data_IF_270837648727
#
_entry.id   IF_270837648727
#
_cell.length_a   1.000
_cell.length_b   1.000
_cell.length_c   1.000
_cell.angle_alpha   90.00
_cell.angle_beta   90.00
_cell.angle_gamma   90.00
#
_symmetry.space_group_name_H-M   'P 1'
#
loop_
_entity.id
_entity.type
_entity.pdbx_description
1 polymer ?
#
# COMPACT_ATOMS: atom_id res chain seq x y z
N UNK A 1 20.06 61.95 2.09
CA UNK A 1 21.21 61.82 1.09
C UNK A 1 21.60 60.48 1.28
N UNK A 2 21.35 59.74 0.26
CA UNK A 2 22.69 58.36 -0.20
C UNK A 2 22.43 57.01 1.04
N UNK A 3 21.95 56.52 0.53
CA UNK A 3 22.10 54.84 -0.56
C UNK A 3 23.44 54.17 -0.10
N UNK A 4 22.80 52.64 0.24
CA UNK A 4 24.38 51.95 0.78
C UNK A 4 23.56 50.69 0.48
N UNK A 5 23.06 49.38 -0.35
CA UNK A 5 22.76 48.57 -0.92
C UNK A 5 23.57 47.58 -0.54
N UNK A 6 23.24 46.09 -0.37
CA UNK A 6 24.28 44.97 -1.22
C UNK A 6 23.20 43.63 -0.35
N UNK A 7 22.88 42.79 -0.94
CA UNK A 7 21.97 41.19 -1.33
C UNK A 7 23.52 40.61 -1.01
N UNK A 8 22.57 39.30 -0.43
CA UNK A 8 23.65 37.98 -0.94
C UNK A 8 22.95 36.86 -0.68
N UNK A 9 22.72 36.48 -1.71
CA UNK A 9 21.90 35.07 -2.26
C UNK A 9 22.53 34.34 -2.18
N UNK A 10 22.52 33.01 -1.91
CA UNK A 10 23.48 31.44 -2.00
C UNK A 10 22.40 30.72 -3.26
N UNK A 11 23.51 30.35 -4.33
CA UNK A 11 22.96 29.25 -4.62
C UNK A 11 23.85 27.88 -4.59
N UNK A 12 22.77 26.85 -4.48
CA UNK A 12 23.62 25.63 -4.01
C UNK A 12 23.12 24.87 -5.53
N UNK A 13 24.12 25.14 -6.41
CA UNK A 13 24.87 24.49 -7.87
C UNK A 13 25.40 22.98 -7.63
N UNK A 14 24.34 21.64 -8.29
CA UNK A 14 25.24 20.69 -8.24
C UNK A 14 25.87 20.12 -9.78
N UNK A 15 26.83 19.76 -9.53
CA UNK A 15 27.72 19.50 -10.23
C UNK A 15 27.73 18.13 -11.31
N UNK A 16 27.66 18.52 -12.52
CA UNK A 16 27.28 17.04 -12.80
C UNK A 16 28.84 16.87 -13.83
N UNK A 17 29.16 15.27 -14.20
CA UNK A 17 30.41 15.26 -14.23
C UNK A 17 30.28 15.60 -15.76
N UNK A 18 31.39 15.76 -16.76
CA UNK A 18 31.30 15.46 -17.91
C UNK A 18 32.71 14.70 -18.45
N UNK A 19 32.26 13.96 -19.71
CA UNK A 19 33.66 13.06 -20.00
C UNK A 19 34.93 13.99 -20.40
N UNK A 20 35.90 13.10 -19.92
CA UNK A 20 37.06 13.79 -20.85
C UNK A 20 38.12 12.67 -21.57
N UNK A 21 37.98 12.53 -22.97
CA UNK A 21 38.67 12.41 -24.13
C UNK A 21 40.31 12.84 -24.05
N UNK A 22 41.24 11.91 -24.74
CA UNK A 22 42.67 12.02 -25.59
C UNK A 22 43.61 11.42 -24.83
N UNK A 23 44.81 10.92 -25.67
CA UNK A 23 45.38 11.46 -26.82
C UNK A 23 46.09 10.22 -26.98
N UNK A 24 46.48 10.49 -29.04
CA UNK A 24 46.96 9.93 -29.58
C UNK A 24 48.59 9.49 -29.60
N UNK A 25 48.79 8.48 -30.69
CA UNK A 25 49.83 8.37 -31.15
C UNK A 25 50.26 6.15 -30.90
N UNK A 26 51.10 6.02 -32.05
CA UNK A 26 50.90 5.67 -33.58
C UNK A 26 51.93 5.01 -34.21
N UNK A 27 52.01 3.57 -34.18
CA UNK A 27 52.64 2.59 -34.61
C UNK A 27 52.27 1.44 -35.59
N UNK A 28 51.94 1.41 -36.46
CA UNK A 28 51.58 -0.05 -36.91
C UNK A 28 52.47 -0.61 -38.48
N UNK A 29 53.25 -1.73 -38.11
CA UNK A 29 52.00 -3.12 -38.98
C UNK A 29 52.75 -4.63 -38.90
N UNK A 30 51.55 -5.39 -39.04
CA UNK A 30 51.82 -7.01 -39.86
C UNK A 30 52.47 -7.82 -38.35
N UNK A 31 50.90 -7.96 -38.17
CA UNK A 31 50.60 -9.74 -38.12
C UNK A 31 49.41 -10.18 -38.08
N UNK A 32 48.94 -10.65 -39.33
CA UNK A 32 46.97 -11.10 -38.76
C UNK A 32 47.17 -12.27 -38.34
N UNK A 33 46.12 -11.66 -37.03
CA UNK A 33 45.35 -13.33 -36.47
C UNK A 33 43.77 -12.30 -36.37
N UNK A 34 42.94 -13.35 -37.07
CA UNK A 34 41.52 -13.43 -37.48
C UNK A 34 40.68 -13.01 -36.50
N UNK A 35 40.10 -11.92 -36.30
CA UNK A 35 39.05 -11.31 -35.16
C UNK A 35 37.62 -12.38 -35.49
N UNK A 36 37.45 -13.23 -34.81
CA UNK A 36 36.25 -13.67 -34.71
C UNK A 36 35.54 -13.61 -33.50
N UNK A 37 35.61 -12.35 -32.80
CA UNK A 37 34.16 -12.00 -31.27
C UNK A 37 32.79 -11.77 -31.44
N UNK A 38 32.34 -13.24 -31.65
CA UNK A 38 30.78 -12.99 -31.44
C UNK A 38 30.40 -11.89 -30.55
N UNK A 39 29.70 -10.40 -30.70
CA UNK A 39 28.63 -10.18 -29.65
C UNK A 39 27.62 -11.13 -29.25
N UNK A 40 28.19 -11.76 -27.87
CA UNK A 40 27.13 -12.20 -27.52
C UNK A 40 26.43 -11.68 -26.19
N UNK A 41 25.46 -10.81 -27.14
CA UNK A 41 24.44 -9.76 -25.81
C UNK A 41 24.05 -11.18 -24.78
N UNK A 42 24.10 -10.73 -23.71
CA UNK A 42 23.51 -11.97 -22.43
C UNK A 42 22.01 -11.42 -22.91
N UNK A 43 21.35 -13.03 -23.44
CA UNK A 43 20.27 -13.39 -23.67
C UNK A 43 20.11 -14.64 -24.04
N UNK A 44 19.58 -15.88 -23.00
CA UNK A 44 18.77 -16.96 -23.29
C UNK A 44 18.08 -17.13 -24.22
N UNK A 45 18.59 -17.74 -25.35
CA UNK A 45 17.97 -18.04 -27.06
C UNK A 45 16.93 -18.91 -26.71
N UNK A 46 15.51 -18.10 -27.19
CA UNK A 46 14.15 -18.83 -26.91
C UNK A 46 14.34 -20.24 -27.45
N UNK A 47 15.07 -20.26 -28.62
CA UNK A 47 15.16 -21.81 -29.03
C UNK A 47 15.40 -22.66 -28.04
N UNK A 48 16.47 -22.25 -27.46
CA UNK A 48 17.54 -23.05 -26.42
C UNK A 48 15.85 -23.71 -25.08
N UNK A 49 15.13 -23.33 -24.86
CA UNK A 49 13.92 -23.04 -23.81
C UNK A 49 13.35 -24.63 -23.99
N UNK A 50 13.68 -25.11 -23.13
CA UNK A 50 12.82 -27.19 -23.51
C UNK A 50 11.28 -26.52 -22.95
N UNK A 51 9.99 -26.60 -23.73
CA UNK A 51 8.77 -26.76 -23.16
C UNK A 51 8.85 -27.53 -21.79
N UNK A 52 7.87 -27.00 -20.34
CA UNK A 52 7.49 -27.87 -19.43
C UNK A 52 6.38 -28.71 -19.97
N UNK A 53 6.65 -29.70 -20.46
CA UNK A 53 5.48 -30.78 -20.89
C UNK A 53 4.99 -31.42 -19.85
N UNK A 54 3.64 -31.32 -19.19
CA UNK A 54 2.78 -32.20 -18.54
C UNK A 54 2.61 -31.29 -17.24
N UNK A 55 3.12 -30.00 -17.02
CA UNK A 55 2.05 -29.34 -16.02
C UNK A 55 1.07 -28.77 -16.85
N UNK A 56 -0.07 -29.37 -15.64
CA UNK A 56 -1.46 -29.20 -15.65
C UNK A 56 -1.49 -27.28 -15.57
N UNK A 57 -1.64 -26.74 -15.95
CA UNK A 57 -2.26 -25.03 -15.54
C UNK A 57 -3.28 -25.46 -14.40
N UNK A 58 -2.80 -25.18 -13.32
CA UNK A 58 -4.54 -25.28 -12.37
C UNK A 58 -5.33 -23.76 -12.94
N UNK A 59 -6.63 -24.19 -13.13
CA UNK A 59 -7.31 -23.07 -13.39
C UNK A 59 -8.02 -22.65 -12.18
N UNK A 60 -8.40 -21.28 -11.73
CA UNK A 60 -8.41 -21.02 -10.77
C UNK A 60 -9.71 -21.10 -10.45
N UNK A 61 -10.88 -21.69 -11.04
CA UNK A 61 -11.91 -22.40 -11.64
C UNK A 61 -12.15 -23.84 -11.35
N UNK A 62 -11.01 -24.54 -11.01
CA UNK A 62 -10.85 -26.02 -10.77
C UNK A 62 -10.39 -25.63 -9.29
N UNK A 63 -10.68 -24.77 -8.64
CA UNK A 63 -10.40 -24.99 -7.14
C UNK A 63 -11.35 -23.86 -6.29
N UNK A 64 -11.83 -24.99 -5.82
CA UNK A 64 -13.30 -23.80 -4.93
C UNK A 64 -12.82 -22.55 -3.61
N UNK A 65 -11.83 -23.63 -3.42
CA UNK A 65 -11.27 -22.37 -2.13
C UNK A 65 -10.25 -21.30 -2.62
N UNK A 66 -9.71 -21.37 -3.78
CA UNK A 66 -8.82 -20.00 -4.34
C UNK A 66 -9.54 -19.34 -5.27
N UNK A 67 -10.74 -19.81 -5.76
CA UNK A 67 -12.04 -18.89 -6.85
C UNK A 67 -12.42 -18.29 -5.38
N UNK A 68 -12.98 -18.40 -4.37
CA UNK A 68 -13.88 -17.51 -3.41
C UNK A 68 -12.89 -17.13 -2.76
N UNK A 69 -11.55 -17.09 -2.53
CA UNK A 69 -10.48 -16.44 -2.11
C UNK A 69 -10.08 -15.09 -2.50
N UNK A 70 -9.75 -15.26 -4.50
CA UNK A 70 -9.97 -14.18 -4.82
C UNK A 70 -11.69 -13.59 -4.96
N UNK A 71 -12.49 -14.34 -4.85
CA UNK A 71 -13.65 -13.17 -5.16
C UNK A 71 -14.21 -12.58 -3.87
N UNK A 72 -13.55 -12.91 -2.66
CA UNK A 72 -13.63 -12.16 -1.35
C UNK A 72 -12.99 -11.13 -1.47
N UNK A 73 -11.74 -11.27 -1.96
CA UNK A 73 -10.72 -10.34 -2.07
C UNK A 73 -10.92 -9.28 -3.29
N UNK A 74 -11.51 -9.60 -4.01
CA UNK A 74 -11.87 -8.35 -5.09
C UNK A 74 -13.48 -7.88 -4.31
N UNK A 75 -14.20 -8.63 -3.87
CA UNK A 75 -15.41 -7.64 -3.54
C UNK A 75 -15.09 -7.06 -2.01
N UNK A 76 -14.09 -7.31 -1.45
CA UNK A 76 -13.36 -6.28 -0.26
C UNK A 76 -12.76 -5.28 -0.77
N UNK A 77 -11.76 -4.81 -1.87
CA UNK A 77 -11.29 -4.30 -2.33
C UNK A 77 -12.41 -3.20 -3.67
N UNK A 78 -13.84 -3.56 -4.08
CA UNK A 78 -14.16 -2.68 -4.88
C UNK A 78 -16.00 -2.72 -3.92
N UNK A 79 -16.46 -3.53 -3.29
CA UNK A 79 -16.98 -3.08 -1.76
C UNK A 79 -16.75 -2.71 -0.76
N UNK A 80 -15.20 -1.82 -0.49
CA UNK A 80 -14.74 -0.86 0.22
C UNK A 80 -15.53 0.38 0.11
N UNK A 81 -16.39 0.15 -1.48
CA UNK A 81 -17.12 1.48 -1.55
C UNK A 81 -18.45 1.60 -0.06
N UNK A 82 -18.87 0.61 0.55
CA UNK A 82 -19.93 1.16 1.37
C UNK A 82 -19.26 1.81 2.11
N UNK A 83 -20.52 2.54 2.74
CA UNK A 83 -19.95 4.20 3.29
C UNK A 83 -19.00 3.88 4.70
N UNK A 84 -17.86 4.09 4.45
CA UNK A 84 -16.52 4.20 5.52
C UNK A 84 -17.16 4.88 6.83
N UNK A 85 -17.59 4.66 7.90
CA UNK A 85 -17.73 5.59 8.62
C UNK A 85 -16.99 6.99 8.69
N UNK A 86 -17.82 7.58 8.86
CA UNK A 86 -17.24 9.60 7.93
C UNK A 86 -15.74 9.50 9.11
N UNK A 87 -16.15 9.19 10.24
CA UNK A 87 -15.30 9.36 11.06
C UNK A 87 -14.42 8.14 11.50
N UNK A 88 -12.99 8.19 11.91
CA UNK A 88 -12.70 6.81 12.70
C UNK A 88 -12.94 7.13 13.91
N UNK A 89 -12.28 5.27 14.39
CA UNK A 89 -13.06 5.17 15.99
C UNK A 89 -12.10 6.17 16.86
N UNK A 90 -10.58 6.38 16.61
CA UNK A 90 -9.82 6.79 17.33
C UNK A 90 -9.50 8.87 17.05
N UNK A 91 -10.88 9.08 16.44
CA UNK A 91 -11.08 9.99 16.40
C UNK A 91 -11.16 11.32 18.02
N UNK A 92 -10.84 12.59 17.73
CA UNK A 92 -10.54 13.36 19.06
C UNK A 92 -12.03 13.06 19.70
N UNK A 93 -12.93 13.50 18.61
CA UNK A 93 -14.45 13.30 18.83
C UNK A 93 -15.62 12.28 19.74
N UNK A 94 -14.54 10.97 19.74
CA UNK A 94 -14.83 10.05 20.01
C UNK A 94 -14.03 9.58 21.66
N UNK A 95 -13.30 10.53 22.15
CA UNK A 95 -12.29 10.73 22.93
C UNK A 95 -13.25 10.11 24.10
N UNK A 96 -13.38 8.99 25.03
CA UNK A 96 -13.73 8.83 26.10
C UNK A 96 -13.20 9.06 27.06
N UNK A 97 -11.73 9.34 27.65
CA UNK A 97 -11.47 9.39 28.73
C UNK A 97 -9.47 9.31 28.04
N UNK A 98 -8.81 9.79 28.99
CA UNK A 98 -7.21 9.99 29.16
C UNK A 98 -6.74 9.68 30.56
N UNK A 99 -5.57 8.77 30.31
CA UNK A 99 -4.99 8.52 31.64
C UNK A 99 -3.68 9.22 31.57
N UNK A 100 -3.43 9.94 32.67
CA UNK A 100 -2.59 11.10 32.65
C UNK A 100 -1.72 10.23 34.26
N UNK A 101 -0.19 10.09 34.26
CA UNK A 101 1.03 9.72 35.00
C UNK A 101 1.89 10.96 35.00
N UNK A 102 2.13 11.43 36.36
CA UNK A 102 2.93 12.90 36.45
C UNK A 102 1.74 13.88 35.48
N UNK A 103 1.03 13.67 35.10
CA UNK A 103 0.09 15.14 34.49
C UNK A 103 0.53 15.10 32.88
N UNK A 104 1.21 13.90 32.18
CA UNK A 104 1.25 13.59 31.38
C UNK A 104 0.24 12.57 31.06
N UNK A 105 -0.41 12.59 29.60
CA UNK A 105 -1.14 11.34 29.12
C UNK A 105 -0.05 10.19 28.31
N UNK A 106 -0.43 9.07 28.86
CA UNK A 106 -0.07 8.00 28.64
C UNK A 106 -0.92 7.16 28.03
N UNK A 107 -2.27 6.98 28.13
CA UNK A 107 -3.11 6.59 27.39
C UNK A 107 -4.34 7.09 26.98
N UNK A 108 -5.43 7.02 25.92
CA UNK A 108 -6.56 7.94 25.21
C UNK A 108 -7.15 6.30 25.38
N UNK A 109 -8.29 6.96 25.65
CA UNK A 109 -9.93 5.55 25.44
C UNK A 109 -10.42 6.26 24.78
N UNK A 110 -11.32 5.57 24.17
CA UNK A 110 -12.30 6.06 23.11
C UNK A 110 -13.95 5.43 23.49
N UNK A 111 -14.44 6.01 22.71
CA UNK A 111 -16.03 4.92 22.88
C UNK A 111 -16.19 3.74 22.98
N UNK A 112 -15.64 3.84 21.32
CA UNK A 112 -15.71 2.21 20.78
C UNK A 112 -15.18 1.66 21.93
N UNK A 113 -14.35 1.46 22.83
CA UNK A 113 -13.58 0.62 23.97
C UNK A 113 -12.24 0.79 23.58
N UNK A 114 -11.53 0.86 21.98
CA UNK A 114 -10.54 0.98 21.56
C UNK A 114 -9.27 2.08 22.81
N UNK A 115 -8.56 2.03 22.21
CA UNK A 115 -7.51 2.99 23.22
C UNK A 115 -5.70 2.70 22.22
N UNK A 116 -5.63 4.18 22.71
CA UNK A 116 -4.03 4.69 22.11
C UNK A 116 -3.30 4.48 23.38
N UNK A 117 -1.72 4.03 23.38
CA UNK A 117 -1.06 4.82 24.31
C UNK A 117 0.49 4.89 23.99
N UNK A 118 1.10 4.73 25.28
CA UNK A 118 2.71 5.12 25.13
C UNK A 118 3.18 3.55 25.21
N UNK A 119 4.42 3.47 24.67
CA UNK A 119 4.60 1.79 24.67
C UNK A 119 5.20 1.82 26.05
N UNK A 120 5.68 2.94 26.90
CA UNK A 120 5.79 2.52 28.02
C UNK A 120 4.64 1.63 29.02
N UNK A 121 3.50 2.78 28.74
CA UNK A 121 2.51 2.07 29.20
C UNK A 121 1.82 0.48 28.76
N UNK A 122 2.15 0.40 27.63
CA UNK A 122 1.48 -0.81 26.59
C UNK A 122 2.52 -1.92 27.38
N UNK A 123 3.68 -1.64 27.69
CA UNK A 123 4.64 -2.34 28.31
C UNK A 123 4.15 -3.27 29.58
N UNK A 124 3.85 -2.54 30.60
CA UNK A 124 3.20 -2.29 31.91
C UNK A 124 1.54 -3.40 32.38
N UNK A 125 0.94 -2.70 31.01
CA UNK A 125 -0.50 -3.49 31.12
C UNK A 125 -0.64 -4.53 29.65
N UNK A 126 0.30 -4.72 29.08
CA UNK A 126 0.01 -5.81 27.98
C UNK A 126 -0.11 -7.05 28.43
N UNK A 127 -0.29 -7.58 29.88
CA UNK A 127 -0.73 -8.54 29.92
C UNK A 127 -2.27 -8.46 30.45
N UNK A 128 -2.87 -7.43 30.34
CA UNK A 128 -4.11 -7.58 31.31
C UNK A 128 -5.24 -7.90 29.75
N UNK A 129 -5.75 -8.38 30.07
CA UNK A 129 -6.76 -9.49 29.69
C UNK A 129 -7.93 -8.42 29.41
N UNK A 130 -9.02 -8.00 28.20
CA UNK A 130 -10.25 -7.07 28.79
C UNK A 130 -11.06 -8.65 28.95
N UNK A 131 -12.46 -7.93 29.78
CA UNK A 131 -13.14 -8.92 30.64
C UNK A 131 -14.36 -9.54 29.03
N UNK A 132 -14.99 -11.18 29.07
CA UNK A 132 -15.39 -11.59 27.76
C UNK A 132 -16.99 -10.16 28.11
N UNK A 133 -17.39 -10.07 27.15
CA UNK A 133 -18.55 -9.28 26.92
C UNK A 133 -18.93 -7.85 27.15
N UNK A 134 -18.02 -7.35 27.13
CA UNK A 134 -17.83 -6.02 27.47
C UNK A 134 -17.65 -4.93 26.21
N UNK A 135 -17.98 -3.95 25.83
CA UNK A 135 -17.60 -3.28 24.38
C UNK A 135 -18.39 -1.83 24.80
N UNK A 136 -17.63 -0.90 23.80
CA UNK A 136 -18.45 0.22 23.82
C UNK A 136 -17.53 0.69 25.14
N UNK A 137 -18.37 1.74 25.42
CA UNK A 137 -18.07 2.92 26.85
C UNK A 137 -17.64 2.18 27.91
N UNK A 138 -18.80 1.13 28.01
CA UNK A 138 -18.29 0.64 29.14
C UNK A 138 -17.32 -0.75 29.11
N UNK A 139 -16.59 -1.24 28.37
CA UNK A 139 -15.11 -1.41 28.22
C UNK A 139 -14.03 -0.53 28.30
N UNK A 140 -14.18 0.98 27.93
CA UNK A 140 -13.55 2.40 27.73
C UNK A 140 -13.37 2.68 29.14
N UNK A 141 -14.67 2.81 30.08
CA UNK A 141 -14.64 2.96 31.69
C UNK A 141 -13.83 1.69 31.89
N UNK A 142 -13.91 0.29 31.91
CA UNK A 142 -12.75 -0.21 32.38
C UNK A 142 -11.44 -0.39 32.32
N UNK A 143 -11.15 -0.27 30.76
CA UNK A 143 -9.73 0.13 30.85
C UNK A 143 -9.40 1.09 31.28
N UNK A 144 -9.55 2.42 31.36
CA UNK A 144 -9.43 3.67 32.09
C UNK A 144 -8.97 3.44 33.47
N UNK A 145 -9.92 2.92 34.21
CA UNK A 145 -9.81 2.50 35.31
C UNK A 145 -8.34 1.52 35.71
N UNK A 146 -8.91 0.51 34.77
CA UNK A 146 -7.73 -0.95 35.15
C UNK A 146 -6.38 -0.24 34.96
N UNK A 147 -6.30 1.30 33.69
CA UNK A 147 -4.99 1.36 33.35
C UNK A 147 -4.49 2.49 34.59
N UNK A 148 -5.67 3.57 34.89
CA UNK A 148 -4.88 4.37 36.03
C UNK A 148 -4.34 3.70 37.00
N UNK A 149 -5.07 2.04 37.62
CA UNK A 149 -4.34 1.76 38.31
C UNK A 149 -2.97 0.80 38.33
N UNK A 150 -2.98 0.10 37.16
CA UNK A 150 -1.84 -0.34 37.02
C UNK A 150 -0.46 0.38 36.48
N UNK A 151 -0.68 1.65 35.89
CA UNK A 151 0.16 2.65 35.62
C UNK A 151 0.79 3.87 37.17
N UNK A 152 -0.37 3.67 38.28
CA UNK A 152 0.08 4.70 38.96
C UNK A 152 -0.61 5.82 38.62
N UNK A 153 -1.70 5.90 38.08
CA UNK A 153 -2.40 7.66 37.21
C UNK A 153 -3.69 8.22 37.10
N UNK A 154 -4.03 8.94 36.92
CA UNK A 154 -5.26 9.17 37.09
C UNK A 154 -6.02 9.27 36.21
N UNK A 155 -7.50 8.61 35.85
CA UNK A 155 -8.31 9.33 34.79
C UNK A 155 -8.95 10.55 35.36
N UNK A 156 -9.21 11.42 33.60
CA UNK A 156 -9.60 12.33 33.20
C UNK A 156 -10.35 11.93 32.09
N UNK A 157 -12.17 12.17 32.42
CA UNK A 157 -13.32 11.91 31.72
C UNK A 157 -13.22 12.92 30.36
N UNK A 158 -13.09 12.74 29.42
CA UNK A 158 -13.63 13.44 28.39
C UNK A 158 -14.81 14.33 28.18
N UNK A 159 -15.03 15.42 27.88
CA UNK A 159 -16.40 16.01 27.37
C UNK A 159 -17.31 15.46 26.38
N UNK A 160 -16.84 14.07 25.45
CA UNK A 160 -17.11 13.93 24.46
C UNK A 160 -17.34 12.21 25.01
N UNK A 161 -17.65 11.70 25.86
CA UNK A 161 -17.79 10.60 26.78
C UNK A 161 -19.07 10.15 26.62
N UNK A 162 -19.57 9.48 25.79
CA UNK A 162 -21.17 8.84 25.67
C UNK A 162 -21.31 7.92 27.03
N UNK A 163 -22.37 7.42 27.47
CA UNK A 163 -23.23 6.15 27.47
C UNK A 163 -22.99 4.94 26.85
N UNK A 164 -23.04 3.81 28.06
CA UNK A 164 -23.51 2.79 26.78
C UNK A 164 -24.58 3.22 26.09
N UNK A 165 -25.58 3.21 26.76
CA UNK A 165 -26.91 3.00 26.22
C UNK A 165 -26.98 4.58 25.05
N UNK A 166 -25.95 5.32 25.23
CA UNK A 166 -25.91 6.64 23.87
C UNK A 166 -24.54 5.75 22.26
N UNK A 167 -23.92 4.47 23.17
CA UNK A 167 -23.12 4.23 22.30
C UNK A 167 -23.90 3.03 20.96
N UNK A 168 -23.95 3.38 19.95
CA UNK A 168 -24.34 2.71 18.77
C UNK A 168 -22.72 2.23 17.69
N UNK A 169 -22.78 0.12 18.01
CA UNK A 169 -21.76 -0.44 17.94
C UNK A 169 -21.42 0.01 16.03
N UNK A 170 -20.65 0.15 15.69
CA UNK A 170 -20.24 0.52 14.14
C UNK A 170 -20.17 -0.65 13.70
N UNK A 171 -21.04 -0.58 12.47
CA UNK A 171 -21.35 -1.97 11.42
C UNK A 171 -19.87 -2.74 11.39
N UNK A 172 -19.38 -3.63 12.26
CA UNK A 172 -18.21 -4.84 11.73
C UNK A 172 -18.86 -5.42 10.69
N UNK A 173 -18.38 -5.00 9.23
CA UNK A 173 -18.61 -5.68 8.35
C UNK A 173 -18.39 -7.21 8.47
N UNK A 174 -19.38 -7.96 9.00
CA UNK A 174 -19.26 -9.42 8.74
C UNK A 174 -19.69 -10.11 7.94
N UNK A 175 -18.71 -9.56 7.13
CA UNK A 175 -18.72 -9.83 4.99
C UNK A 175 -19.00 -11.77 5.18
N UNK A 176 -20.18 -11.91 5.45
CA UNK A 176 -20.32 -13.13 4.75
C UNK A 176 -21.06 -13.39 3.55
N UNK A 177 -20.28 -13.73 2.73
CA UNK A 177 -20.63 -13.43 1.38
C UNK A 177 -21.31 -14.68 1.11
N UNK A 178 -22.63 -14.59 0.01
CA UNK A 178 -23.34 -15.42 -0.17
C UNK A 178 -22.30 -16.00 -1.16
N UNK A 179 -23.02 -17.47 -1.46
CA UNK A 179 -22.21 -17.67 -2.92
C UNK A 179 -22.52 -17.25 -4.30
N UNK A 180 -23.69 -16.78 -4.14
CA UNK A 180 -24.07 -16.67 -5.53
C UNK A 180 -23.01 -14.70 -5.77
N UNK A 181 -22.88 -14.00 -4.16
CA UNK A 181 -21.92 -12.73 -4.29
C UNK A 181 -20.50 -13.05 -4.44
N UNK A 182 -20.04 -14.21 -4.66
CA UNK A 182 -18.81 -14.82 -5.07
C UNK A 182 -18.39 -14.76 -5.96
N UNK A 183 -19.66 -15.89 -6.56
CA UNK A 183 -19.87 -16.54 -7.92
C UNK A 183 -19.77 -15.35 -8.96
N UNK A 184 -20.31 -14.20 -8.63
CA UNK A 184 -20.48 -12.84 -9.48
C UNK A 184 -19.55 -12.12 -9.21
N UNK A 185 -18.91 -11.93 -7.85
CA UNK A 185 -17.44 -11.06 -8.36
C UNK A 185 -16.38 -11.84 -9.12
N UNK A 186 -16.57 -13.15 -8.86
CA UNK A 186 -14.94 -13.75 -9.54
C UNK A 186 -15.93 -13.25 -11.07
N UNK A 187 -16.63 -13.49 -11.66
CA UNK A 187 -17.01 -13.44 -12.87
C UNK A 187 -16.88 -11.76 -13.22
N UNK A 188 -16.72 -10.47 -12.41
CA UNK A 188 -16.85 -9.36 -12.54
C UNK A 188 -15.07 -9.44 -12.54
N UNK A 189 -14.51 -10.15 -11.71
CA UNK A 189 -13.04 -9.68 -11.92
C UNK A 189 -12.43 -10.53 -13.10
N UNK A 190 -12.66 -11.53 -13.32
CA UNK A 190 -12.46 -12.20 -14.98
C UNK A 190 -12.48 -10.66 -16.21
N UNK A 191 -13.95 -10.38 -16.05
CA UNK A 191 -14.29 -9.38 -17.58
C UNK A 191 -13.42 -8.36 -17.61
N UNK A 192 -12.70 -7.69 -15.71
CA UNK A 192 -12.22 -6.61 -15.64
C UNK A 192 -10.81 -6.92 -16.48
N UNK A 193 -9.97 -7.81 -15.87
CA UNK A 193 -8.75 -8.62 -16.29
C UNK A 193 -8.56 -8.89 -17.81
N UNK A 194 -9.88 -9.22 -18.39
CA UNK A 194 -10.21 -9.04 -20.28
C UNK A 194 -10.02 -7.70 -20.63
N UNK A 195 -10.81 -6.72 -20.31
CA UNK A 195 -10.90 -5.63 -20.54
C UNK A 195 -9.28 -5.11 -20.37
N UNK A 196 -8.56 -5.06 -19.09
CA UNK A 196 -7.22 -4.63 -19.34
C UNK A 196 -6.37 -5.02 -19.76
N UNK A 197 -6.43 -6.19 -20.44
CA UNK A 197 -5.63 -7.26 -21.15
C UNK A 197 -6.00 -6.66 -22.80
N UNK A 198 -7.08 -6.21 -23.28
CA UNK A 198 -7.73 -6.01 -24.68
C UNK A 198 -7.16 -4.09 -24.58
N UNK A 199 -7.07 -3.81 -23.48
CA UNK A 199 -6.78 -2.24 -23.53
C UNK A 199 -5.04 -2.38 -23.25
N UNK A 200 -4.23 -2.84 -23.19
CA UNK A 200 -2.90 -2.69 -23.30
C UNK A 200 -2.33 -3.86 -24.55
N UNK A 201 -2.86 -4.79 -24.89
CA UNK A 201 -2.78 -4.94 -26.50
C UNK A 201 -2.92 -3.83 -27.68
N UNK A 202 -4.15 -3.08 -27.34
CA UNK A 202 -4.44 -2.02 -28.49
C UNK A 202 -3.67 -0.89 -28.27
N UNK A 203 -2.90 -0.93 -27.09
CA UNK A 203 -1.73 0.26 -27.28
C UNK A 203 -0.64 -0.27 -27.65
N UNK A 204 -0.56 -1.18 -26.95
CA UNK A 204 0.80 -1.75 -27.90
C UNK A 204 0.75 -2.12 -30.00
N UNK A 205 -0.24 -2.26 -29.93
CA UNK A 205 -0.60 -1.86 -31.22
C UNK A 205 -0.53 -0.82 -31.76
N UNK A 206 -1.44 0.25 -31.49
CA UNK A 206 -1.05 1.63 -31.54
C UNK A 206 0.22 2.21 -32.13
N UNK A 207 1.29 1.47 -30.92
CA UNK A 207 2.38 2.09 -31.23
C UNK A 207 3.45 1.14 -31.89
N UNK A 208 2.88 0.48 -33.09
CA UNK A 208 3.70 -0.06 -33.66
C UNK A 208 3.33 0.39 -35.38
N UNK A 209 2.83 1.24 -35.50
CA UNK A 209 2.57 2.71 -36.52
C UNK A 209 3.50 2.79 -37.11
N UNK A 210 4.30 2.88 -38.16
CA UNK A 210 5.32 3.03 -38.91
C UNK A 210 5.27 4.47 -39.52
N UNK A 211 6.01 5.31 -39.12
CA UNK A 211 5.98 6.81 -40.02
C UNK A 211 6.40 6.66 -41.66
N UNK A 212 5.52 6.75 -42.20
CA UNK A 212 5.87 7.37 -43.42
C UNK A 212 6.03 6.08 -44.65
N UNK A 213 4.88 5.94 -45.47
CA UNK A 213 4.86 5.70 -46.87
C UNK A 213 4.76 6.72 -47.94
N UNK A 214 6.47 7.17 -48.21
CA UNK A 214 5.78 8.32 -49.15
C UNK A 214 6.95 7.47 -50.28
N UNK A 215 6.13 6.66 -51.33
CA UNK A 215 6.21 6.53 -52.41
C UNK A 215 6.01 8.15 -53.39
N UNK A 216 7.26 7.95 -53.83
CA UNK A 216 7.57 9.28 -55.10
C UNK A 216 7.90 9.47 -55.89
N UNK A 217 8.54 8.49 -56.94
CA UNK A 217 9.47 8.08 -58.28
C UNK A 217 8.23 8.03 -59.39
N UNK A 218 9.14 9.45 -60.63
CA UNK A 218 8.51 9.21 -61.46
C UNK A 218 9.51 10.50 -62.38
N UNK A 219 11.04 10.02 -62.93
CA UNK A 219 11.73 10.60 -63.88
C UNK A 219 11.54 11.11 -64.87
#
# INVERSE_FOLDING_TARGET
MMSGVSSAALPYLRPASTSASHATSGLQPAASATTDAATSSPGIPVSQLKPVQGAKAMSVADNPALHDLMATNWLMTHGASGTQPAVSDDAPENTYAQVKVDGKVVATLYNGGSSTMTNAAAAKIGKLEDPPGLSGPDLAQWRADNYARLLGGTVEKAPTAITQSQWTPRESRSTTYSREQLDAAFQAMLAEGQKAIAQRQSSYLASRTPPGTSADISA
#
